data_IF_759907421699
#
_entry.id   IF_759907421699
#
_cell.length_a   1.000
_cell.length_b   1.000
_cell.length_c   1.000
_cell.angle_alpha   90.00
_cell.angle_beta   90.00
_cell.angle_gamma   90.00
#
_symmetry.space_group_name_H-M   'P 1'
#
loop_
_entity.id
_entity.type
_entity.pdbx_description
1 polymer ?
#
# COMPACT_ATOMS: atom_id res chain seq x y z
N UNK A 1 2.77 16.97 5.40
CA UNK A 1 1.76 16.79 4.33
C UNK A 1 1.36 15.42 4.17
N UNK A 2 1.64 14.54 4.05
CA UNK A 2 1.74 13.12 3.77
C UNK A 2 0.48 12.48 4.49
N UNK A 3 0.74 12.35 5.54
CA UNK A 3 -0.10 11.90 6.45
C UNK A 3 -1.35 12.07 6.86
N UNK A 4 -1.82 12.84 6.42
CA UNK A 4 -3.58 13.70 6.08
C UNK A 4 -4.27 12.59 4.88
N UNK A 5 -3.13 12.50 3.73
CA UNK A 5 -4.13 11.59 2.22
C UNK A 5 -4.67 9.84 3.20
N UNK A 6 -3.58 9.48 3.83
CA UNK A 6 -4.03 8.22 4.61
C UNK A 6 -4.80 8.30 5.63
N UNK A 7 -4.95 9.22 6.44
CA UNK A 7 -6.55 9.42 7.29
C UNK A 7 -7.43 9.45 6.35
N UNK A 8 -7.73 10.29 5.30
CA UNK A 8 -8.61 10.35 4.78
C UNK A 8 -9.82 9.36 3.99
N UNK A 9 -8.52 8.10 3.67
CA UNK A 9 -8.79 7.68 2.71
C UNK A 9 -9.79 5.86 3.95
N UNK A 10 -8.81 6.16 5.20
CA UNK A 10 -9.88 5.46 6.16
C UNK A 10 -11.26 5.64 6.66
N UNK A 11 -11.74 6.73 6.73
CA UNK A 11 -13.03 7.17 6.88
C UNK A 11 -14.03 7.11 5.29
N UNK A 12 -13.27 7.26 4.00
CA UNK A 12 -14.18 6.41 3.12
C UNK A 12 -14.40 4.97 2.63
N UNK A 13 -13.29 4.40 3.25
CA UNK A 13 -13.11 2.75 3.06
C UNK A 13 -13.83 2.04 4.57
N UNK A 14 -14.48 2.92 5.43
CA UNK A 14 -14.82 2.12 6.62
C UNK A 14 -16.35 2.35 6.63
N UNK A 15 -16.34 3.36 5.66
CA UNK A 15 -18.01 3.74 5.22
C UNK A 15 -18.57 2.70 4.26
N UNK A 16 -17.93 2.03 2.95
CA UNK A 16 -18.18 0.40 2.51
C UNK A 16 -18.85 -0.95 3.61
N UNK A 17 -19.82 -0.63 4.26
CA UNK A 17 -19.88 -1.52 5.09
C UNK A 17 -20.45 -3.21 4.46
N UNK A 18 -19.73 -3.52 3.03
CA UNK A 18 -19.56 -4.31 2.46
C UNK A 18 -18.24 -5.52 2.49
N UNK A 19 -17.33 -4.60 3.26
CA UNK A 19 -16.07 -4.85 3.09
C UNK A 19 -15.38 -5.27 4.78
N UNK A 20 -15.47 -6.49 5.18
CA UNK A 20 -15.22 -6.77 6.64
C UNK A 20 -13.53 -6.80 6.62
N UNK A 21 -13.26 -5.37 6.97
CA UNK A 21 -11.48 -4.89 7.54
C UNK A 21 -11.58 -6.84 8.54
N UNK A 22 -10.12 -6.85 8.27
CA UNK A 22 -9.41 -7.84 9.57
C UNK A 22 -8.48 -7.02 9.95
N UNK A 23 -7.90 -7.52 11.26
CA UNK A 23 -6.92 -6.63 11.79
C UNK A 23 -5.39 -7.04 10.21
N UNK A 24 -5.86 -8.10 9.82
CA UNK A 24 -4.63 -7.90 8.46
C UNK A 24 -4.81 -6.50 8.11
N UNK A 25 -5.70 -6.22 7.46
CA UNK A 25 -5.66 -4.92 6.46
C UNK A 25 -5.23 -3.41 7.11
N UNK A 26 -4.72 -4.11 8.30
CA UNK A 26 -4.73 -2.71 9.13
C UNK A 26 -3.28 -2.74 9.71
N UNK A 27 -3.01 -3.91 9.78
CA UNK A 27 -1.03 -3.98 10.07
C UNK A 27 -0.79 -3.58 8.48
N UNK A 28 -1.21 -4.54 7.33
CA UNK A 28 -0.57 -4.56 6.25
C UNK A 28 -0.13 -2.99 5.81
N UNK A 29 -1.23 -1.91 6.17
CA UNK A 29 -1.27 -0.39 5.62
C UNK A 29 -0.32 0.50 6.40
N UNK A 30 -0.27 0.16 7.92
CA UNK A 30 0.95 0.59 8.71
C UNK A 30 2.46 0.29 8.32
N UNK A 31 2.43 -0.92 8.01
CA UNK A 31 3.57 -1.55 7.29
C UNK A 31 4.16 -0.73 5.68
N UNK A 32 3.00 -0.61 5.36
CA UNK A 32 3.08 -0.13 3.88
C UNK A 32 3.32 1.68 4.48
N UNK A 33 3.26 2.06 5.33
CA UNK A 33 3.53 3.41 5.88
C UNK A 33 5.13 3.83 6.75
N UNK A 34 5.59 2.73 6.71
CA UNK A 34 6.94 2.79 6.97
C UNK A 34 7.33 2.15 5.88
N UNK A 35 7.92 1.21 5.32
CA UNK A 35 8.25 0.58 3.60
C UNK A 35 8.69 1.58 2.96
N UNK A 36 7.38 1.82 2.26
CA UNK A 36 7.55 2.84 1.03
C UNK A 36 8.46 3.96 1.43
N UNK A 37 8.39 4.63 2.13
CA UNK A 37 9.46 6.11 2.35
C UNK A 37 10.71 5.80 1.87
N UNK A 38 11.13 4.13 2.43
CA UNK A 38 12.92 4.20 2.77
C UNK A 38 12.67 2.67 1.29
N UNK A 39 11.80 2.09 1.37
CA UNK A 39 12.43 0.89 0.24
C UNK A 39 12.06 1.79 -1.17
N UNK A 40 13.19 1.41 -2.12
CA UNK A 40 13.33 1.64 -4.02
C UNK A 40 11.92 0.30 -4.55
N UNK A 41 12.13 -1.15 -3.72
CA UNK A 41 11.31 -1.86 -4.29
C UNK A 41 10.38 -2.59 -3.13
N UNK A 42 9.44 -2.71 -2.93
CA UNK A 42 8.53 -3.65 -1.81
C UNK A 42 7.83 -4.52 -2.44
N UNK A 43 7.85 -6.33 -2.55
CA UNK A 43 7.32 -7.28 -3.22
C UNK A 43 6.40 -7.28 -1.79
N UNK A 44 5.02 -7.63 -2.05
CA UNK A 44 3.93 -7.74 -1.45
C UNK A 44 2.32 -8.89 -2.04
N UNK A 45 1.76 -8.62 -1.21
CA UNK A 45 0.75 -9.53 -1.94
C UNK A 45 -0.10 -8.75 -2.83
N UNK A 46 -1.39 -9.25 -3.40
CA UNK A 46 -2.21 -8.60 -4.23
C UNK A 46 -2.95 -7.39 -4.09
N UNK A 47 -3.40 -7.98 -2.91
CA UNK A 47 -4.40 -6.81 -2.21
C UNK A 47 -3.53 -5.72 -1.80
N UNK A 48 -2.41 -5.71 -1.34
CA UNK A 48 -1.92 -3.99 -0.79
C UNK A 48 -1.33 -3.51 -1.96
N UNK A 49 -1.00 -4.47 -3.23
CA UNK A 49 -0.30 -3.80 -4.38
C UNK A 49 -1.63 -3.14 -5.31
N UNK A 50 -3.09 -3.61 -5.03
CA UNK A 50 -3.66 -2.67 -5.66
C UNK A 50 -4.40 -2.13 -4.48
N UNK A 51 -4.02 -1.61 -3.18
CA UNK A 51 -4.29 -0.63 -2.62
C UNK A 51 -3.56 0.72 -2.38
N UNK A 52 -2.19 0.38 -3.13
CA UNK A 52 -1.21 1.09 -3.26
C UNK A 52 -1.53 2.02 -3.84
N UNK A 53 -1.61 1.38 -5.85
CA UNK A 53 -1.77 1.80 -6.91
C UNK A 53 -3.02 2.92 -6.94
N UNK A 54 -4.37 2.73 -6.28
CA UNK A 54 -5.63 3.24 -6.26
C UNK A 54 -5.22 4.52 -4.98
N UNK A 55 -4.41 4.18 -4.08
CA UNK A 55 -3.95 5.83 -3.16
C UNK A 55 -3.03 6.32 -3.69
N UNK A 56 -2.03 5.72 -4.94
CA UNK A 56 -0.90 6.44 -5.41
C UNK A 56 -0.10 6.96 -4.35
N UNK A 57 -0.16 5.86 -2.88
CA UNK A 57 0.77 5.71 -2.31
C UNK A 57 2.31 6.02 -2.32
N UNK A 58 2.89 5.16 -3.62
CA UNK A 58 4.43 4.45 -3.94
C UNK A 58 4.94 5.98 -4.48
N UNK A 59 4.50 6.93 -5.55
CA UNK A 59 4.63 7.65 -6.39
C UNK A 59 5.31 8.46 -5.98
N UNK A 60 5.25 9.74 -4.81
CA UNK A 60 6.00 10.55 -4.36
C UNK A 60 7.60 10.24 -4.04
N UNK A 61 7.30 8.99 -3.57
CA UNK A 61 8.43 7.87 -3.05
C UNK A 61 9.60 7.59 -3.91
N UNK A 62 8.93 7.34 -5.46
CA UNK A 62 9.76 6.49 -6.44
C UNK A 62 9.91 5.29 -6.49
N UNK A 63 9.12 4.55 -5.43
CA UNK A 63 8.94 2.98 -4.72
C UNK A 63 8.07 2.23 -5.70
N UNK A 64 8.50 1.13 -6.10
CA UNK A 64 8.26 -0.07 -6.82
C UNK A 64 7.35 -0.99 -5.98
N UNK A 65 6.24 -1.38 -6.18
CA UNK A 65 5.73 -1.93 -5.82
C UNK A 65 5.16 -3.12 -6.37
N UNK A 66 5.40 -4.28 -6.05
CA UNK A 66 5.16 -5.84 -6.98
C UNK A 66 4.21 -6.45 -6.34
N UNK A 67 3.65 -7.34 -7.10
CA UNK A 67 2.99 -8.46 -6.25
C UNK A 67 3.40 -9.95 -6.06
N UNK A 68 4.09 -9.90 -7.03
CA UNK A 68 5.16 -11.55 -7.21
C UNK A 68 6.80 -11.09 -7.11
N UNK A 69 7.34 -11.72 -6.49
CA UNK A 69 9.19 -11.70 -6.60
C UNK A 69 9.35 -11.94 -7.84
N UNK A 70 8.80 -12.76 -8.93
CA UNK A 70 9.45 -12.93 -9.98
C UNK A 70 9.59 -12.15 -10.63
N UNK A 71 8.86 -10.75 -10.65
CA UNK A 71 8.77 -9.31 -10.70
C UNK A 71 9.46 -8.63 -10.66
N UNK A 72 10.91 -9.02 -9.50
CA UNK A 72 11.65 -8.73 -9.17
C UNK A 72 13.13 -8.36 -10.03
N UNK A 73 13.09 -9.54 -11.30
CA UNK A 73 14.38 -10.03 -11.54
C UNK A 73 14.12 -8.94 -12.50
N UNK A 74 12.93 -8.48 -13.51
CA UNK A 74 13.89 -7.61 -14.48
C UNK A 74 13.68 -5.96 -14.00
N UNK A 75 13.84 -5.81 -12.48
CA UNK A 75 13.93 -4.66 -12.46
C UNK A 75 15.49 -4.63 -11.72
N UNK A 76 16.59 -5.90 -11.57
CA UNK A 76 17.95 -5.64 -10.89
C UNK A 76 18.56 -5.68 -12.08
#
# INVERSE_FOLDING_TARGET
MCARRSRDYNILNHRDGTRTWTANDVNDIDAMGSTIPYGDIVVTDKAVVNHVRRTHLAEPFGTTVLSRLDNLIPLL
#
